data_IF_195248196312
#
_entry.id   IF_195248196312
#
_cell.length_a   1.000
_cell.length_b   1.000
_cell.length_c   1.000
_cell.angle_alpha   90.00
_cell.angle_beta   90.00
_cell.angle_gamma   90.00
#
_symmetry.space_group_name_H-M   'P 1'
#
loop_
_entity.id
_entity.type
_entity.pdbx_description
1 polymer ?
#
# COMPACT_ATOMS: atom_id res chain seq x y z
N UNK A 1 13.40 4.97 18.94
CA UNK A 1 11.68 6.05 18.61
C UNK A 1 10.96 5.33 18.58
N UNK A 2 10.22 4.38 17.69
CA UNK A 2 8.91 3.90 17.54
C UNK A 2 9.01 2.42 18.34
N UNK A 3 9.77 1.86 18.86
CA UNK A 3 9.62 0.96 19.96
C UNK A 3 9.53 1.27 21.51
N UNK A 4 9.78 3.03 21.77
CA UNK A 4 9.94 3.27 22.97
C UNK A 4 8.83 4.48 22.80
N UNK A 5 7.79 4.62 22.11
CA UNK A 5 6.63 5.37 21.83
C UNK A 5 5.73 4.19 22.12
N UNK A 6 5.88 3.49 21.56
CA UNK A 6 4.34 2.09 21.62
C UNK A 6 4.35 1.41 22.75
N UNK A 7 5.59 1.85 23.78
CA UNK A 7 5.90 1.25 25.12
C UNK A 7 4.83 2.09 26.02
N UNK A 8 5.34 3.66 25.65
CA UNK A 8 4.59 4.50 26.55
C UNK A 8 3.73 4.96 26.18
N UNK A 9 3.11 5.13 24.78
CA UNK A 9 1.77 5.42 24.26
C UNK A 9 0.83 5.73 25.42
N UNK A 10 0.89 5.24 26.55
CA UNK A 10 -0.56 5.62 27.32
C UNK A 10 -0.12 7.34 28.21
N UNK A 11 1.23 7.40 28.39
CA UNK A 11 1.51 8.82 28.89
C UNK A 11 0.96 10.18 28.06
N UNK A 12 1.26 9.62 26.47
CA UNK A 12 0.58 10.79 25.87
C UNK A 12 -1.33 10.74 25.58
N UNK A 13 -1.83 9.96 26.35
CA UNK A 13 -3.48 10.51 26.52
C UNK A 13 -3.73 11.54 27.19
N UNK A 14 -4.33 12.76 26.64
CA UNK A 14 -5.15 13.90 27.17
C UNK A 14 -5.69 13.40 28.00
N UNK A 15 -6.61 14.45 28.92
CA UNK A 15 -7.63 14.10 29.51
C UNK A 15 -9.12 14.77 28.80
N UNK A 16 -9.55 13.97 27.81
CA UNK A 16 -10.79 14.37 27.07
C UNK A 16 -11.43 12.96 27.21
N UNK A 17 -12.66 13.08 27.00
CA UNK A 17 -13.68 12.16 26.80
C UNK A 17 -13.53 10.42 25.49
N UNK A 18 -12.69 10.77 24.64
CA UNK A 18 -11.72 9.85 24.07
C UNK A 18 -10.58 10.14 23.57
N UNK A 19 -9.69 9.46 23.18
CA UNK A 19 -8.42 10.20 22.39
C UNK A 19 -7.70 8.48 21.92
N UNK A 20 -7.48 8.62 20.38
CA UNK A 20 -7.10 7.12 19.73
C UNK A 20 -5.62 7.55 19.16
N UNK A 21 -4.55 6.94 18.93
CA UNK A 21 -3.40 6.92 18.59
C UNK A 21 -3.49 6.15 17.20
N UNK A 22 -3.38 6.07 16.31
CA UNK A 22 -2.87 5.62 14.88
C UNK A 22 -1.41 5.55 14.34
N UNK A 23 -0.79 4.82 14.74
CA UNK A 23 0.62 4.70 14.19
C UNK A 23 0.66 4.00 12.85
N UNK A 24 1.19 4.32 11.58
CA UNK A 24 1.26 3.80 10.74
C UNK A 24 2.91 3.79 9.92
N UNK A 25 2.97 2.52 9.67
CA UNK A 25 4.23 2.98 8.75
C UNK A 25 4.39 1.94 6.98
N UNK A 26 4.78 2.48 6.55
CA UNK A 26 4.56 1.66 5.17
C UNK A 26 5.61 1.93 4.40
N UNK A 27 6.07 0.68 4.12
CA UNK A 27 7.19 0.28 2.97
C UNK A 27 6.66 -0.29 1.49
N UNK A 28 7.33 0.20 0.55
CA UNK A 28 7.14 -0.05 -0.34
C UNK A 28 8.12 -0.26 -1.53
N UNK A 29 8.50 -1.09 -1.96
CA UNK A 29 9.56 -1.25 -3.17
C UNK A 29 8.78 -2.57 -4.76
N UNK A 30 9.39 -1.32 -5.59
CA UNK A 30 8.80 -1.32 -7.00
C UNK A 30 10.33 -1.90 -7.55
N UNK A 31 9.99 -2.90 -8.62
CA UNK A 31 11.23 -3.35 -9.66
C UNK A 31 10.29 -3.16 -10.97
N UNK A 32 10.49 -2.43 -11.73
CA UNK A 32 10.01 -2.41 -13.09
C UNK A 32 10.77 -2.43 -14.14
N UNK A 33 10.94 -3.29 -15.44
CA UNK A 33 11.47 -3.51 -16.73
C UNK A 33 9.93 -3.20 -18.05
N UNK A 34 10.63 -1.76 -18.24
CA UNK A 34 9.81 -1.43 -19.69
C UNK A 34 11.09 -1.95 -20.88
N UNK A 35 10.15 -2.46 -22.06
CA UNK A 35 11.37 -2.08 -23.13
C UNK A 35 12.86 -3.12 -23.18
N UNK A 36 12.73 -3.98 -22.16
CA UNK A 36 13.96 -5.07 -22.19
C UNK A 36 14.90 -3.81 -20.80
N UNK A 37 14.62 -2.91 -20.44
CA UNK A 37 15.83 -2.02 -19.63
C UNK A 37 15.11 -1.98 -18.45
N UNK A 38 15.69 -2.37 -17.52
CA UNK A 38 15.47 -2.24 -15.82
C UNK A 38 15.40 -0.51 -15.75
N UNK A 39 14.18 -0.04 -15.10
CA UNK A 39 14.29 1.26 -14.61
C UNK A 39 14.42 0.75 -13.02
N UNK A 40 14.87 2.65 -12.73
CA UNK A 40 15.81 2.41 -11.25
C UNK A 40 14.45 1.97 -10.21
N UNK A 41 15.45 1.39 -9.42
CA UNK A 41 14.33 0.23 -8.06
C UNK A 41 13.69 1.40 -7.42
N UNK A 42 12.64 1.47 -7.13
CA UNK A 42 12.28 2.75 -5.95
C UNK A 42 12.27 1.63 -4.85
N UNK A 43 12.62 2.47 -3.67
CA UNK A 43 11.89 2.12 -2.41
C UNK A 43 11.89 3.67 -1.89
N UNK A 44 10.46 3.44 -1.00
CA UNK A 44 9.83 4.18 -0.42
C UNK A 44 9.80 3.86 1.16
N UNK A 45 9.86 4.49 2.30
CA UNK A 45 9.35 4.23 3.59
C UNK A 45 8.70 5.89 4.06
N UNK A 46 7.52 5.50 4.41
CA UNK A 46 6.70 6.75 4.82
C UNK A 46 6.13 6.32 6.33
N UNK A 47 5.87 7.02 7.34
CA UNK A 47 5.66 6.30 9.04
C UNK A 47 4.83 7.95 9.65
N UNK A 48 4.04 7.75 10.35
CA UNK A 48 3.29 8.90 10.93
C UNK A 48 2.49 7.86 12.17
N UNK A 49 2.05 9.45 12.90
CA UNK A 49 0.79 8.82 13.63
C UNK A 49 -0.49 9.82 13.65
N UNK A 50 -1.68 9.62 14.03
CA UNK A 50 -2.45 10.10 13.47
C UNK A 50 -3.32 9.95 15.19
N UNK A 51 -3.89 11.29 15.43
CA UNK A 51 -4.72 11.61 16.86
C UNK A 51 -6.07 12.32 16.43
N UNK A 52 -6.69 11.15 16.95
CA UNK A 52 -8.18 11.34 17.14
C UNK A 52 -8.79 11.81 18.38
N UNK A 53 -9.38 12.97 18.58
CA UNK A 53 -10.44 13.27 19.94
C UNK A 53 -11.65 13.69 20.03
N UNK A 54 -12.53 12.95 21.18
CA UNK A 54 -13.20 13.73 20.74
C UNK A 54 -13.49 14.11 22.09
N UNK A 55 -13.98 15.37 22.96
CA UNK A 55 -14.47 16.08 23.73
C UNK A 55 -15.37 17.20 24.23
N UNK A 56 -16.28 17.02 24.96
CA UNK A 56 -17.28 17.75 25.01
C UNK A 56 -18.87 18.30 23.58
N UNK A 57 -18.42 16.87 23.07
CA UNK A 57 -19.42 16.18 21.60
C UNK A 57 -18.70 16.97 20.39
N UNK A 58 -17.19 17.83 20.68
CA UNK A 58 -16.64 17.98 19.70
C UNK A 58 -15.76 17.16 19.24
N UNK A 59 -14.88 17.17 17.41
CA UNK A 59 -14.37 16.02 17.48
C UNK A 59 -12.92 16.66 16.58
N UNK A 60 -12.05 16.22 16.96
CA UNK A 60 -10.81 16.97 16.29
C UNK A 60 -9.37 15.74 16.18
N UNK A 61 -8.89 16.53 15.00
CA UNK A 61 -7.96 15.21 14.32
C UNK A 61 -6.12 16.14 14.01
N UNK A 62 -5.20 15.62 14.76
CA UNK A 62 -4.44 16.03 14.07
C UNK A 62 -3.58 14.92 14.01
N UNK A 63 -1.83 15.07 13.16
CA UNK A 63 -1.05 14.09 12.49
C UNK A 63 0.40 14.46 12.40
N UNK A 64 0.84 13.96 12.81
CA UNK A 64 2.33 13.97 12.32
C UNK A 64 2.87 12.77 11.98
N UNK A 65 4.29 13.17 11.16
CA UNK A 65 5.66 12.37 10.97
C UNK A 65 6.93 12.60 11.82
N UNK A 66 6.35 13.50 12.58
CA UNK A 66 8.15 13.62 13.50
C UNK A 66 7.40 12.73 15.08
N UNK A 67 7.88 11.41 14.97
CA UNK A 67 7.68 10.34 15.95
C UNK A 67 8.09 11.01 17.51
N UNK A 68 9.03 11.89 18.09
CA UNK A 68 9.47 12.52 18.96
C UNK A 68 8.20 12.79 20.22
N UNK A 69 8.59 13.14 20.98
CA UNK A 69 8.01 12.97 22.11
C UNK A 69 7.31 14.71 22.06
N UNK A 70 8.13 15.25 21.59
CA UNK A 70 7.51 16.72 21.33
C UNK A 70 6.39 16.68 20.22
N UNK A 71 6.76 16.22 18.83
CA UNK A 71 6.19 16.25 17.68
C UNK A 71 4.58 15.32 17.99
N UNK A 72 4.59 14.11 19.03
CA UNK A 72 3.44 13.33 19.82
C UNK A 72 2.73 14.26 20.19
N UNK A 73 3.19 15.09 21.29
CA UNK A 73 2.74 15.84 21.75
C UNK A 73 2.13 17.11 20.96
N UNK A 74 2.68 17.95 20.21
CA UNK A 74 1.73 19.13 19.10
C UNK A 74 0.81 18.36 18.66
N UNK A 75 0.73 17.54 18.14
CA UNK A 75 -0.21 16.66 16.74
C UNK A 75 -1.50 16.26 18.44
N UNK A 76 -1.02 16.04 19.43
CA UNK A 76 -2.61 15.76 20.00
C UNK A 76 -3.45 17.00 20.38
N UNK A 77 -1.97 18.45 20.97
CA UNK A 77 -2.85 19.61 21.37
C UNK A 77 -3.74 20.16 20.48
N UNK A 78 -3.11 19.49 19.04
CA UNK A 78 -4.04 20.30 17.76
C UNK A 78 -5.05 19.63 17.71
N UNK A 79 -5.17 18.10 18.03
CA UNK A 79 -6.14 17.22 17.60
C UNK A 79 -7.35 17.93 19.18
N UNK A 80 -7.42 18.30 20.11
CA UNK A 80 -7.69 18.39 21.26
C UNK A 80 -8.51 20.07 20.90
N UNK A 81 -7.51 20.93 20.40
CA UNK A 81 -7.72 21.92 19.98
C UNK A 81 -9.08 22.29 18.92
N UNK A 82 -8.63 21.44 18.18
CA UNK A 82 -9.74 21.10 17.02
C UNK A 82 -11.21 20.31 17.70
N UNK A 83 -11.24 19.44 18.80
CA UNK A 83 -12.30 18.88 19.23
C UNK A 83 -13.00 20.09 19.73
N UNK A 84 -12.62 21.02 20.58
CA UNK A 84 -13.10 22.14 21.53
C UNK A 84 -13.83 23.59 20.63
N UNK A 85 -12.95 22.92 19.52
CA UNK A 85 -13.80 24.23 18.38
C UNK A 85 -14.86 23.73 17.86
N UNK A 86 -14.95 22.79 17.41
CA UNK A 86 -15.83 22.32 17.17
C UNK A 86 -17.39 21.63 17.81
N UNK A 87 -17.07 21.28 19.27
CA UNK A 87 -17.82 21.34 20.51
C UNK A 87 -19.41 21.88 20.04
N UNK A 88 -20.65 21.93 19.89
CA UNK A 88 -21.66 22.29 19.55
C UNK A 88 -21.97 22.93 18.25
N UNK A 89 -20.94 22.65 17.18
CA UNK A 89 -20.95 23.17 15.77
C UNK A 89 -21.54 22.05 14.97
N UNK A 90 -21.06 20.85 15.33
CA UNK A 90 -21.38 19.69 14.33
C UNK A 90 -22.59 19.15 14.19
N UNK A 91 -23.42 18.59 13.29
CA UNK A 91 -24.45 17.93 12.38
C UNK A 91 -24.79 16.81 13.24
N UNK A 92 -23.38 16.43 13.58
CA UNK A 92 -23.68 14.75 14.32
C UNK A 92 -22.97 15.15 15.25
N UNK A 93 -23.10 14.87 16.64
CA UNK A 93 -22.98 14.82 17.82
C UNK A 93 -21.78 13.54 17.92
N UNK A 94 -20.67 13.39 18.21
CA UNK A 94 -19.75 12.18 18.02
C UNK A 94 -19.62 11.70 19.39
N UNK A 95 -20.02 10.29 19.64
CA UNK A 95 -19.86 9.54 20.37
C UNK A 95 -18.72 8.44 20.56
N UNK A 96 -18.08 8.85 22.16
CA UNK A 96 -17.18 7.80 22.26
C UNK A 96 -17.32 6.37 21.97
N UNK A 97 -16.35 5.36 21.25
CA UNK A 97 -17.25 4.08 21.09
C UNK A 97 -17.49 3.70 22.19
N UNK A 98 -18.45 2.64 22.06
CA UNK A 98 -18.14 2.04 23.12
C UNK A 98 -18.06 0.91 24.11
N UNK A 99 -17.76 1.35 25.03
CA UNK A 99 -16.78 0.24 25.69
C UNK A 99 -16.39 -0.89 25.42
N UNK A 100 -15.74 -0.83 24.37
CA UNK A 100 -14.85 -2.54 23.91
C UNK A 100 -13.46 -2.19 23.93
N UNK A 101 -13.21 -2.98 24.53
CA UNK A 101 -11.47 -3.54 24.59
C UNK A 101 -10.57 -4.34 23.65
N UNK A 102 -10.36 -3.69 22.51
CA UNK A 102 -10.07 -5.00 21.82
C UNK A 102 -8.64 -5.13 21.26
N UNK A 103 -7.96 -6.12 21.62
CA UNK A 103 -6.97 -6.41 21.74
C UNK A 103 -6.46 -7.43 20.32
N UNK A 104 -5.64 -7.29 19.19
CA UNK A 104 -5.45 -7.87 17.91
C UNK A 104 -4.41 -7.91 17.83
N UNK A 105 -3.56 -9.12 17.23
CA UNK A 105 -2.68 -9.43 16.38
C UNK A 105 -2.55 -10.15 14.95
N UNK A 106 -2.68 -9.37 14.25
CA UNK A 106 -2.51 -9.89 12.81
C UNK A 106 -1.16 -9.62 11.74
N UNK A 107 -0.64 -10.44 11.50
CA UNK A 107 0.72 -10.66 10.21
C UNK A 107 -0.02 -11.77 8.78
N UNK A 108 0.47 -10.96 8.22
CA UNK A 108 0.22 -11.99 6.83
C UNK A 108 1.52 -13.01 7.19
N UNK A 109 1.02 -14.21 7.08
CA UNK A 109 2.02 -15.32 6.69
C UNK A 109 2.71 -15.43 5.60
N UNK A 110 3.93 -14.91 5.71
CA UNK A 110 4.66 -14.87 4.22
C UNK A 110 4.78 -16.23 4.52
N UNK A 111 5.35 -16.84 3.70
CA UNK A 111 6.09 -18.81 3.29
C UNK A 111 7.36 -18.45 2.88
N UNK A 112 7.41 -17.32 1.86
CA UNK A 112 8.48 -16.90 1.59
C UNK A 112 8.70 -15.18 1.00
N UNK A 113 9.28 -14.72 2.25
CA UNK A 113 9.57 -13.14 2.47
C UNK A 113 9.95 -12.62 0.98
N UNK A 114 9.66 -11.15 0.90
CA UNK A 114 10.20 -10.64 -0.19
C UNK A 114 11.63 -10.33 -0.35
N UNK A 115 12.35 -10.54 0.87
CA UNK A 115 13.27 -10.22 1.34
C UNK A 115 14.51 -11.39 1.04
N UNK A 116 13.63 -12.80 0.72
CA UNK A 116 14.70 -13.51 0.80
C UNK A 116 15.17 -14.32 -0.83
N UNK A 117 14.36 -13.57 -1.60
CA UNK A 117 15.40 -13.61 -2.74
C UNK A 117 16.20 -12.69 -3.43
N UNK A 118 16.83 -12.02 -4.39
CA UNK A 118 17.81 -11.14 -4.46
C UNK A 118 17.05 -10.18 -5.57
N UNK A 119 17.24 -8.81 -5.40
CA UNK A 119 17.01 -7.94 -7.10
C UNK A 119 17.52 -8.92 -8.14
N UNK A 120 18.65 -9.44 -7.99
CA UNK A 120 18.85 -9.76 -9.19
C UNK A 120 17.94 -11.00 -10.20
N UNK A 121 17.85 -11.91 -8.95
CA UNK A 121 16.78 -12.88 -9.27
C UNK A 121 15.46 -12.54 -9.61
N UNK A 122 14.73 -11.18 -9.15
CA UNK A 122 13.34 -10.71 -9.46
C UNK A 122 13.55 -9.91 -10.79
N UNK A 123 15.23 -9.14 -11.11
CA UNK A 123 14.76 -8.56 -12.57
C UNK A 123 14.94 -9.60 -13.54
N UNK A 124 15.90 -10.86 -13.41
CA UNK A 124 15.91 -11.74 -14.20
C UNK A 124 14.55 -12.23 -14.50
N UNK A 125 13.76 -12.54 -14.00
CA UNK A 125 12.21 -12.96 -14.26
C UNK A 125 11.72 -12.02 -14.49
N UNK A 126 11.79 -10.79 -14.15
CA UNK A 126 10.92 -9.65 -14.77
C UNK A 126 11.59 -9.35 -16.40
N UNK A 127 12.96 -9.74 -16.80
CA UNK A 127 13.38 -9.93 -18.11
C UNK A 127 12.92 -10.75 -18.84
N UNK A 128 12.43 -11.92 -18.31
CA UNK A 128 11.86 -13.16 -18.97
C UNK A 128 10.99 -12.25 -19.33
N UNK A 129 9.75 -12.08 -18.66
CA UNK A 129 8.34 -11.52 -19.13
C UNK A 129 8.59 -10.79 -19.60
N UNK A 130 9.14 -9.89 -19.88
CA UNK A 130 9.38 -8.77 -20.67
C UNK A 130 9.40 -9.11 -22.22
N UNK A 131 10.06 -10.55 -22.04
CA UNK A 131 10.74 -10.98 -23.50
C UNK A 131 9.50 -11.17 -23.73
N UNK A 132 8.55 -12.07 -23.29
CA UNK A 132 7.57 -13.20 -23.83
C UNK A 132 6.51 -11.58 -23.58
N UNK A 133 6.62 -10.44 -23.49
CA UNK A 133 5.84 -9.39 -23.81
C UNK A 133 5.93 -9.20 -25.20
N UNK A 134 7.62 -8.57 -25.76
CA UNK A 134 7.76 -8.55 -26.68
C UNK A 134 7.72 -9.77 -27.88
N UNK A 135 6.65 -10.30 -28.05
CA UNK A 135 6.46 -11.85 -28.97
C UNK A 135 6.23 -11.52 -30.44
N UNK A 136 5.57 -10.19 -30.63
CA UNK A 136 6.22 -9.86 -32.18
C UNK A 136 6.24 -8.10 -32.56
N UNK A 137 6.44 -7.95 -33.98
CA UNK A 137 6.97 -6.40 -33.98
C UNK A 137 6.10 -5.49 -34.31
N UNK A 138 4.73 -5.45 -33.63
CA UNK A 138 3.43 -4.77 -33.52
C UNK A 138 3.58 -4.55 -32.40
N UNK A 139 3.99 -5.09 -31.27
CA UNK A 139 4.00 -4.52 -30.21
C UNK A 139 4.97 -3.34 -29.59
N UNK A 140 4.29 -2.24 -29.64
CA UNK A 140 5.38 -1.15 -29.67
C UNK A 140 5.56 -0.69 -28.37
N UNK A 141 4.94 -1.08 -27.41
CA UNK A 141 5.22 -0.73 -26.31
C UNK A 141 4.81 -1.97 -24.78
N UNK A 142 5.88 -2.05 -24.09
CA UNK A 142 5.83 -3.06 -23.27
C UNK A 142 6.73 -3.20 -21.65
N UNK A 143 5.72 -3.58 -20.82
CA UNK A 143 6.36 -3.23 -19.69
C UNK A 143 5.84 -4.51 -18.26
N UNK A 144 6.92 -5.01 -17.26
CA UNK A 144 6.51 -5.54 -16.48
C UNK A 144 7.16 -5.17 -14.79
N UNK A 145 6.35 -5.25 -14.18
CA UNK A 145 6.82 -4.82 -12.81
C UNK A 145 6.54 -5.40 -11.23
N UNK A 146 7.17 -5.44 -10.60
CA UNK A 146 6.63 -6.24 -9.09
C UNK A 146 6.62 -5.01 -8.35
N UNK A 147 5.29 -4.85 -7.38
CA UNK A 147 5.43 -4.31 -6.59
C UNK A 147 5.27 -5.01 -4.87
N UNK A 148 6.06 -4.57 -4.36
CA UNK A 148 6.02 -5.47 -3.02
C UNK A 148 5.40 -4.06 -1.75
N UNK A 149 4.34 -4.41 -0.77
CA UNK A 149 4.26 -3.40 0.15
C UNK A 149 4.08 -4.45 1.61
N UNK A 150 4.90 -3.67 2.52
CA UNK A 150 4.21 -3.58 3.87
C UNK A 150 4.13 -2.84 4.74
N UNK A 151 3.11 -2.78 4.97
CA UNK A 151 2.20 -1.82 5.88
C UNK A 151 2.08 -2.37 7.91
N UNK A 152 3.04 -1.81 8.72
CA UNK A 152 2.85 -1.62 10.20
C UNK A 152 1.44 -0.81 10.31
N UNK A 153 0.91 -1.32 11.42
CA UNK A 153 -0.16 -0.47 11.86
C UNK A 153 -0.04 -0.66 13.52
N UNK A 154 -0.16 0.29 14.17
CA UNK A 154 -0.35 0.18 15.87
C UNK A 154 -1.40 0.80 16.23
N UNK A 155 -2.63 0.60 16.84
CA UNK A 155 -3.75 1.16 16.92
C UNK A 155 -3.51 1.11 18.86
N UNK A 156 -4.07 2.25 19.43
CA UNK A 156 -4.18 2.04 21.16
C UNK A 156 -5.51 3.80 21.08
N UNK A 157 -6.32 3.22 21.87
CA UNK A 157 -7.44 4.50 22.90
C UNK A 157 -7.25 4.28 24.11
N UNK A 158 -7.82 5.19 24.23
CA UNK A 158 -8.39 5.40 26.09
C UNK A 158 -9.07 4.58 26.59
N UNK A 159 -9.81 3.21 25.91
CA UNK A 159 -10.45 2.38 26.48
C UNK A 159 -9.50 1.07 26.55
N UNK A 160 -8.46 1.31 26.08
CA UNK A 160 -7.36 0.06 26.63
C UNK A 160 -7.61 -1.21 25.32
N UNK A 161 -7.49 -0.41 24.02
CA UNK A 161 -7.38 -1.65 22.90
C UNK A 161 -5.75 -0.94 22.40
N UNK A 162 -5.22 -2.41 22.11
CA UNK A 162 -4.35 -2.77 21.52
C UNK A 162 -4.27 -3.09 20.32
N UNK A 163 -4.06 -2.52 19.08
CA UNK A 163 -3.91 -3.54 17.69
C UNK A 163 -3.12 -3.52 17.23
N UNK A 164 -2.65 -4.47 16.66
CA UNK A 164 -1.38 -4.46 16.16
C UNK A 164 -1.60 -5.37 14.37
N UNK A 165 -1.09 -4.72 13.25
CA UNK A 165 -1.67 -5.46 12.02
C UNK A 165 -0.15 -5.10 11.57
N UNK A 166 0.43 -5.95 10.94
CA UNK A 166 1.50 -5.89 9.86
C UNK A 166 1.03 -6.81 8.58
N UNK A 167 1.10 -6.20 7.37
CA UNK A 167 0.17 -6.49 6.43
C UNK A 167 1.04 -6.35 4.86
N UNK A 168 1.48 -7.03 4.25
CA UNK A 168 2.67 -7.44 3.44
C UNK A 168 1.45 -8.04 2.27
N UNK A 169 2.05 -7.36 1.12
CA UNK A 169 1.14 -7.98 -0.29
C UNK A 169 2.06 -7.52 -1.47
N UNK A 170 2.16 -8.84 -2.59
CA UNK A 170 2.39 -8.28 -3.71
C UNK A 170 1.55 -8.23 -5.16
N UNK A 171 2.13 -7.37 -5.71
CA UNK A 171 1.50 -6.86 -7.01
C UNK A 171 2.07 -7.60 -8.46
N UNK A 172 2.12 -8.13 -8.89
CA UNK A 172 2.45 -8.61 -10.46
C UNK A 172 2.04 -7.43 -11.44
N UNK A 173 2.49 -6.34 -11.94
CA UNK A 173 1.42 -5.91 -13.39
C UNK A 173 2.57 -6.01 -14.54
N UNK A 174 1.69 -6.16 -15.44
CA UNK A 174 2.12 -6.56 -17.13
C UNK A 174 1.12 -5.68 -17.64
N UNK A 175 2.10 -4.96 -19.06
CA UNK A 175 1.46 -4.45 -20.05
C UNK A 175 2.11 -4.89 -21.45
N UNK A 176 1.17 -4.68 -22.09
CA UNK A 176 1.67 -4.58 -23.65
C UNK A 176 0.55 -3.89 -24.55
N UNK A 177 0.78 -2.82 -25.57
CA UNK A 177 1.01 -1.59 -26.45
C UNK A 177 0.91 -2.43 -27.55
N UNK A 178 0.08 -3.06 -28.62
CA UNK A 178 0.19 -3.18 -29.85
C UNK A 178 -0.17 -2.38 -30.66
N UNK A 179 0.39 -1.66 -31.98
CA UNK A 179 0.63 -0.21 -32.65
C UNK A 179 0.06 -1.15 -34.10
N UNK A 180 -1.21 -0.83 -34.88
CA UNK A 180 -1.14 -1.24 -36.07
C UNK A 180 -2.33 0.04 -36.71
N UNK A 181 -1.60 -0.02 -38.15
CA UNK A 181 -2.28 1.81 -39.17
C UNK A 181 -2.36 2.52 -37.92
N UNK A 182 -1.86 3.10 -36.88
CA UNK A 182 -1.69 3.98 -36.16
C UNK A 182 -3.20 4.03 -35.27
N UNK A 183 -3.40 3.06 -35.24
CA UNK A 183 -4.07 3.08 -33.72
C UNK A 183 -3.28 1.94 -32.66
N UNK A 184 -3.72 2.23 -31.85
CA UNK A 184 -2.81 1.49 -30.44
C UNK A 184 -3.64 0.93 -29.47
N UNK A 185 -3.95 -0.27 -29.06
CA UNK A 185 -4.56 -1.23 -28.42
C UNK A 185 -3.69 -1.52 -27.19
N UNK A 186 -4.04 -1.43 -26.11
CA UNK A 186 -3.19 -1.79 -24.90
C UNK A 186 -4.12 -3.14 -23.92
N UNK A 187 -3.55 -3.86 -23.59
CA UNK A 187 -4.05 -5.31 -22.35
C UNK A 187 -2.92 -5.13 -21.84
N UNK A 188 -3.72 -5.15 -20.38
CA UNK A 188 -2.98 -5.30 -18.90
C UNK A 188 -3.02 -6.74 -18.30
N UNK A 189 -2.55 -6.81 -17.70
CA UNK A 189 -2.51 -7.76 -16.13
C UNK A 189 -1.86 -7.78 -15.09
N UNK A 190 -2.91 -8.04 -13.92
CA UNK A 190 -2.36 -7.71 -12.57
C UNK A 190 -3.27 -6.50 -12.06
N UNK A 191 -2.31 -6.18 -11.27
CA UNK A 191 -2.38 -4.73 -10.32
C UNK A 191 -3.64 -4.60 -9.12
N UNK A 192 -4.37 -4.20 -8.57
CA UNK A 192 -4.85 -4.32 -7.55
C UNK A 192 -5.52 -5.72 -7.79
N UNK A 193 -6.24 -6.07 -8.29
CA UNK A 193 -7.48 -7.27 -8.66
C UNK A 193 -6.43 -8.68 -8.35
N UNK A 194 -4.92 -8.28 -8.93
CA UNK A 194 -3.78 -9.73 -8.32
C UNK A 194 -3.24 -9.36 -7.16
N UNK A 195 -3.34 -8.38 -6.57
CA UNK A 195 -3.05 -8.16 -5.26
C UNK A 195 -2.87 -10.13 -4.24
N UNK A 196 -2.00 -10.36 -3.62
CA UNK A 196 -1.96 -11.09 -2.77
C UNK A 196 -0.95 -11.23 -1.69
N UNK A 197 -1.83 -11.30 -0.17
CA UNK A 197 -1.05 -11.12 1.27
C UNK A 197 0.56 -12.89 1.28
N UNK A 198 0.97 -13.15 0.24
CA UNK A 198 1.83 -14.39 0.01
C UNK A 198 3.23 -13.80 -0.34
N UNK A 199 4.04 -14.81 0.07
CA UNK A 199 5.70 -14.85 -0.58
C UNK A 199 6.01 -14.55 -1.54
N UNK A 200 7.48 -14.83 -1.96
CA UNK A 200 7.79 -14.01 -3.51
C UNK A 200 7.08 -15.17 -4.51
N UNK A 201 7.29 -16.49 -3.93
CA UNK A 201 6.84 -18.12 -4.66
C UNK A 201 5.54 -17.74 -5.41
N UNK A 202 4.33 -17.03 -5.06
CA UNK A 202 3.21 -16.41 -5.76
C UNK A 202 3.78 -16.14 -6.81
N UNK A 203 4.55 -14.94 -7.36
CA UNK A 203 4.62 -14.90 -8.93
C UNK A 203 4.90 -15.80 -9.58
N UNK A 204 6.36 -16.72 -9.04
CA UNK A 204 6.11 -18.05 -10.27
C UNK A 204 5.45 -18.81 -10.65
N UNK A 205 4.70 -19.12 -9.64
CA UNK A 205 3.60 -19.87 -9.37
C UNK A 205 2.06 -19.79 -10.23
N UNK A 206 2.26 -18.25 -10.49
CA UNK A 206 1.25 -17.17 -11.35
C UNK A 206 1.53 -17.71 -12.62
N UNK A 207 2.13 -18.31 -13.35
CA UNK A 207 2.66 -18.71 -14.71
C UNK A 207 2.83 -17.09 -15.00
N UNK A 208 3.20 -15.93 -15.24
CA UNK A 208 3.75 -15.04 -15.67
C UNK A 208 3.72 -14.58 -16.98
N UNK A 209 5.12 -15.75 -17.08
CA UNK A 209 5.61 -15.89 -18.38
C UNK A 209 4.34 -16.35 -19.78
N UNK A 210 3.36 -17.12 -19.56
CA UNK A 210 2.68 -17.35 -19.99
C UNK A 210 1.64 -16.10 -20.13
N UNK A 211 1.46 -15.64 -19.38
CA UNK A 211 0.42 -14.39 -18.85
C UNK A 211 0.69 -13.43 -19.77
N UNK A 212 1.58 -12.83 -19.88
CA UNK A 212 2.71 -11.94 -20.81
C UNK A 212 2.32 -12.41 -22.31
N UNK A 213 2.37 -13.65 -22.76
CA UNK A 213 2.37 -14.27 -24.02
C UNK A 213 0.71 -13.92 -24.80
N UNK A 214 -0.04 -14.25 -23.66
CA UNK A 214 -1.64 -13.89 -23.75
C UNK A 214 -1.96 -12.61 -24.14
N UNK A 215 -1.62 -11.68 -23.15
CA UNK A 215 -2.07 -9.84 -23.11
C UNK A 215 -1.07 -9.50 -24.57
N UNK A 216 -0.40 -9.64 -24.78
CA UNK A 216 0.28 -9.67 -25.87
C UNK A 216 -0.25 -9.80 -26.89
N UNK A 217 -0.99 -11.34 -26.87
CA UNK A 217 -1.36 -11.73 -28.75
C UNK A 217 -2.54 -11.18 -28.49
N UNK A 218 -3.65 -10.66 -27.54
CA UNK A 218 -5.13 -10.10 -27.35
C UNK A 218 -4.81 -8.69 -27.24
N UNK A 219 -3.50 -7.68 -26.85
CA UNK A 219 -3.11 -6.30 -27.51
C UNK A 219 -3.36 -6.51 -29.26
N UNK A 220 -2.41 -7.66 -29.95
CA UNK A 220 -2.21 -7.33 -31.03
C UNK A 220 -3.77 -7.95 -32.19
N UNK A 221 -4.31 -8.75 -31.46
CA UNK A 221 -5.81 -9.19 -32.02
C UNK A 221 -6.95 -7.94 -32.20
N UNK A 222 -6.93 -7.13 -31.38
CA UNK A 222 -7.67 -6.03 -30.78
C UNK A 222 -6.97 -4.80 -31.79
N UNK A 223 -5.45 -4.90 -32.06
CA UNK A 223 -4.98 -3.57 -33.24
C UNK A 223 -6.18 -4.36 -34.16
N UNK A 224 -6.17 -5.05 -34.52
CA UNK A 224 -6.45 -5.83 -35.98
C UNK A 224 -8.22 -5.86 -35.79
N UNK A 225 -8.76 -5.69 -35.11
CA UNK A 225 -10.57 -5.83 -34.98
C UNK A 225 -11.35 -4.21 -36.05
N UNK A 226 -10.27 -3.26 -35.37
CA UNK A 226 -11.18 -2.00 -35.84
C UNK A 226 -10.64 -1.55 -37.30
N UNK A 227 -10.15 -2.61 -37.91
CA UNK A 227 -9.68 -2.10 -39.23
C UNK A 227 -10.89 -2.34 -40.43
N UNK A 228 -12.28 -2.57 -40.01
CA UNK A 228 -13.47 -2.94 -40.72
C UNK A 228 -14.46 -1.51 -41.05
N UNK A 229 -13.97 -0.38 -41.19
CA UNK A 229 -14.25 0.86 -41.35
C UNK A 229 -13.64 1.31 -42.48
#
# INVERSE_FOLDING_TARGET
MKNEFLKQINTYFPNVDYCSFRFVNKYTNIISVTRNVLEPIEISEDEGVMVTVIHNGGYGYGATSDLTQEGILKATEEAKKWAEYSSGKLVHVPHPPSVRVDDGKYFTHERDSWGKESNKDKVEYLMQINKSLKSKPTISNWGASFRYNKIETFFADTNGSDIRQNVSYILPQLVACAEYKKQIQTRTFGGHAHARQIGYNFLKDSDLIYKAEQIANDAIELSLIHISE
#
